data_IF_621026178158
#
_entry.id   IF_621026178158
#
_cell.length_a   1.000
_cell.length_b   1.000
_cell.length_c   1.000
_cell.angle_alpha   90.00
_cell.angle_beta   90.00
_cell.angle_gamma   90.00
#
_symmetry.space_group_name_H-M   'P 1'
#
loop_
_entity.id
_entity.type
_entity.pdbx_description
1 polymer ?
#
# COMPACT_ATOMS: atom_id res chain seq x y z
N UNK A 1 20.55 3.97 11.41
CA UNK A 1 19.28 4.91 10.70
C UNK A 1 19.17 5.53 9.83
N UNK A 2 18.15 5.74 9.34
CA UNK A 2 18.23 6.22 8.21
C UNK A 2 16.97 7.45 7.89
N UNK A 3 16.86 8.24 9.51
CA UNK A 3 16.55 9.42 9.67
C UNK A 3 17.08 10.18 8.51
N UNK A 4 15.79 11.07 7.63
CA UNK A 4 16.60 12.16 7.09
C UNK A 4 16.17 13.62 7.45
N UNK A 5 17.27 14.63 7.84
CA UNK A 5 16.62 15.96 8.32
C UNK A 5 16.62 16.40 6.98
N UNK A 6 15.38 17.33 7.17
CA UNK A 6 14.89 18.58 6.56
C UNK A 6 14.46 19.53 7.05
N UNK A 7 14.51 21.08 6.95
CA UNK A 7 14.42 22.54 7.03
C UNK A 7 12.84 22.67 6.90
N UNK A 8 11.97 23.14 8.04
CA UNK A 8 10.68 23.31 7.78
C UNK A 8 9.31 22.82 8.55
N UNK A 9 8.62 23.01 8.30
CA UNK A 9 7.36 22.56 8.69
C UNK A 9 7.07 21.28 9.31
N UNK A 10 6.98 20.40 10.08
CA UNK A 10 6.55 19.19 10.03
C UNK A 10 4.85 18.90 10.00
N UNK A 11 4.47 17.64 9.54
CA UNK A 11 3.36 16.86 9.09
C UNK A 11 2.55 17.44 10.33
N UNK A 12 1.17 17.43 10.54
CA UNK A 12 0.39 17.88 11.37
C UNK A 12 -1.14 17.11 11.38
N UNK A 13 -1.61 16.00 11.85
CA UNK A 13 -2.65 15.87 11.79
C UNK A 13 -3.59 15.95 12.96
N UNK A 14 -4.65 16.72 12.85
CA UNK A 14 -5.74 17.06 13.73
C UNK A 14 -6.65 15.97 13.72
N UNK A 15 -7.59 15.51 14.70
CA UNK A 15 -8.29 14.46 14.52
C UNK A 15 -9.22 15.30 15.80
N UNK A 16 -10.49 15.55 14.95
CA UNK A 16 -11.93 15.82 15.56
C UNK A 16 -12.66 14.59 15.87
N UNK A 17 -13.07 14.65 17.19
CA UNK A 17 -13.93 13.20 17.33
C UNK A 17 -15.41 13.71 17.69
N UNK A 18 -16.18 13.39 17.05
CA UNK A 18 -17.85 13.93 17.26
C UNK A 18 -17.97 12.79 18.21
N UNK A 19 -19.94 12.98 18.70
CA UNK A 19 -20.33 12.38 19.93
C UNK A 19 -20.44 11.21 19.64
N UNK A 20 -20.96 10.44 18.47
CA UNK A 20 -20.80 9.66 18.31
C UNK A 20 -19.72 8.37 18.24
N UNK A 21 -18.45 8.73 18.73
CA UNK A 21 -16.96 8.67 18.02
C UNK A 21 -16.45 8.54 16.88
N UNK A 22 -17.37 9.13 15.64
CA UNK A 22 -16.90 8.90 13.92
C UNK A 22 -15.41 10.06 14.87
N UNK A 23 -14.38 10.05 13.61
CA UNK A 23 -13.41 10.69 13.25
C UNK A 23 -13.44 10.99 12.19
N UNK A 24 -13.11 12.49 11.92
CA UNK A 24 -12.31 13.02 11.00
C UNK A 24 -11.17 14.10 11.28
N UNK A 25 -10.08 14.05 9.80
CA UNK A 25 -9.07 14.28 10.02
C UNK A 25 -8.69 15.58 9.35
N UNK A 26 -8.19 16.69 9.97
CA UNK A 26 -7.63 17.89 9.25
C UNK A 26 -5.87 17.56 9.09
N UNK A 27 -5.49 17.59 7.84
CA UNK A 27 -4.17 17.26 7.56
C UNK A 27 -3.89 18.71 6.93
N UNK A 28 -2.49 19.19 7.50
CA UNK A 28 -1.81 19.76 6.91
C UNK A 28 0.26 19.03 7.21
N UNK A 29 0.45 18.95 5.52
CA UNK A 29 1.41 17.55 5.54
C UNK A 29 2.81 18.53 5.86
N UNK A 30 3.49 19.65 5.83
CA UNK A 30 4.16 20.36 6.23
C UNK A 30 5.23 19.92 4.76
N UNK A 31 6.25 19.31 5.32
CA UNK A 31 6.94 18.95 4.44
C UNK A 31 6.95 17.30 4.05
N UNK A 32 5.88 16.10 4.48
CA UNK A 32 6.22 15.24 4.82
C UNK A 32 6.27 14.57 2.76
N UNK A 33 5.83 15.22 1.76
CA UNK A 33 5.61 14.62 0.72
C UNK A 33 6.74 15.71 -0.10
N UNK A 34 7.70 15.58 0.14
CA UNK A 34 9.25 16.46 -0.30
C UNK A 34 10.34 15.78 -0.52
N UNK A 35 9.73 14.68 -0.36
CA UNK A 35 11.13 13.24 -0.33
C UNK A 35 11.36 13.36 -1.56
N UNK A 36 12.52 13.10 -2.19
CA UNK A 36 12.92 12.66 -3.68
C UNK A 36 13.22 11.72 -3.74
N UNK A 37 13.51 11.23 -5.41
CA UNK A 37 14.11 9.85 -5.81
C UNK A 37 15.49 10.20 -5.37
N UNK A 38 16.43 10.67 -5.09
CA UNK A 38 17.50 10.44 -4.82
C UNK A 38 17.92 10.58 -3.50
N UNK A 39 17.32 10.36 -2.25
CA UNK A 39 17.20 9.93 -1.26
C UNK A 39 16.55 8.58 -0.99
N UNK A 40 16.34 8.15 -1.57
CA UNK A 40 16.25 6.44 -1.41
C UNK A 40 17.31 5.65 -1.37
N UNK A 41 17.85 5.32 -0.03
CA UNK A 41 18.89 4.64 -0.31
C UNK A 41 18.93 3.14 -0.69
N UNK A 42 19.52 2.94 -1.79
CA UNK A 42 19.28 1.80 -2.37
C UNK A 42 19.82 0.14 -1.84
N UNK A 43 20.98 0.69 -0.55
CA UNK A 43 21.88 -0.83 -0.09
C UNK A 43 20.56 -0.74 1.02
N UNK A 44 19.97 0.26 1.23
CA UNK A 44 18.22 -0.23 2.99
C UNK A 44 17.73 -0.97 1.77
N UNK A 45 17.10 -0.77 1.21
CA UNK A 45 15.90 -1.62 0.29
C UNK A 45 16.61 -2.95 -0.29
N UNK A 46 17.38 -2.92 -0.66
CA UNK A 46 18.30 -4.46 -1.38
C UNK A 46 18.32 -5.00 -0.17
N UNK A 47 18.90 -4.74 1.34
CA UNK A 47 18.91 -5.59 2.64
C UNK A 47 17.63 -6.12 3.30
N UNK A 48 16.35 -5.52 2.85
CA UNK A 48 15.35 -5.52 3.28
C UNK A 48 14.53 -6.63 3.42
N UNK A 49 13.90 -6.89 4.09
CA UNK A 49 12.78 -8.28 3.87
C UNK A 49 11.32 -8.44 3.20
N UNK A 50 10.96 -6.56 2.86
CA UNK A 50 9.70 -6.72 2.68
C UNK A 50 10.18 -5.05 2.53
N UNK A 51 9.33 -4.14 1.45
CA UNK A 51 9.39 -2.99 1.31
C UNK A 51 7.75 -2.42 1.68
N UNK A 52 7.52 -1.76 2.69
CA UNK A 52 6.49 -1.32 2.87
C UNK A 52 6.13 -0.37 2.68
N UNK A 53 4.57 0.12 1.94
CA UNK A 53 4.19 1.53 1.16
C UNK A 53 2.84 1.61 1.53
N UNK A 54 1.89 2.95 1.81
CA UNK A 54 0.48 3.45 1.86
C UNK A 54 0.13 3.73 0.50
N UNK A 55 -0.87 4.13 0.25
CA UNK A 55 -1.39 4.78 -1.05
C UNK A 55 -1.31 6.13 -0.85
N UNK A 56 -1.34 6.93 -0.04
CA UNK A 56 -0.94 7.88 0.28
C UNK A 56 0.42 8.47 -0.08
N UNK A 57 1.46 7.56 -0.25
CA UNK A 57 2.54 8.00 -0.46
C UNK A 57 2.53 8.48 -2.04
N UNK A 58 1.61 7.99 -2.89
CA UNK A 58 1.43 8.16 -4.32
C UNK A 58 0.04 8.55 -4.56
N UNK A 59 -0.94 9.16 -3.51
CA UNK A 59 -1.55 10.33 -3.65
C UNK A 59 -0.78 11.95 -3.44
N UNK A 60 -0.27 12.23 -4.38
CA UNK A 60 0.62 13.53 -4.05
C UNK A 60 0.11 14.65 -5.34
N UNK A 61 -0.27 15.89 -4.55
CA UNK A 61 -0.38 17.15 -5.64
C UNK A 61 0.45 16.67 -6.73
N UNK A 62 0.02 17.32 -8.12
CA UNK A 62 0.87 17.16 -9.36
C UNK A 62 2.23 17.92 -8.87
N UNK A 63 3.22 17.57 -9.30
CA UNK A 63 4.47 18.27 -9.14
C UNK A 63 5.31 18.00 -7.72
N UNK A 64 4.58 16.95 -6.89
CA UNK A 64 5.24 16.72 -5.82
C UNK A 64 6.07 15.52 -5.86
N UNK A 65 7.16 15.03 -5.05
CA UNK A 65 8.70 14.63 -5.72
C UNK A 65 8.65 13.10 -5.01
N UNK A 66 7.10 13.04 -3.82
CA UNK A 66 6.97 11.49 -3.37
C UNK A 66 6.22 10.39 -4.22
N UNK A 67 5.67 10.85 -5.14
CA UNK A 67 5.45 9.81 -6.05
C UNK A 67 6.49 9.14 -6.61
N UNK A 68 7.45 9.98 -7.02
CA UNK A 68 8.66 9.42 -8.25
C UNK A 68 9.53 8.53 -7.01
N UNK A 69 9.66 9.28 -5.78
CA UNK A 69 10.30 8.87 -4.63
C UNK A 69 10.07 7.12 -4.25
N UNK A 70 8.32 7.14 -4.47
CA UNK A 70 7.74 5.96 -3.80
C UNK A 70 7.72 4.80 -4.99
N UNK A 71 7.94 5.40 -6.43
CA UNK A 71 8.04 4.68 -7.59
C UNK A 71 10.04 4.00 -7.76
N UNK A 72 10.95 4.81 -7.12
CA UNK A 72 12.29 4.72 -6.61
C UNK A 72 12.45 3.62 -5.99
N UNK A 73 11.58 3.34 -4.81
CA UNK A 73 11.40 2.51 -3.84
C UNK A 73 11.75 1.04 -4.67
N UNK A 74 10.32 1.04 -5.66
CA UNK A 74 9.67 -0.11 -5.89
C UNK A 74 10.88 -0.50 -6.97
N UNK A 75 11.54 0.69 -7.67
CA UNK A 75 12.19 -0.12 -8.87
C UNK A 75 13.55 -0.91 -7.91
N UNK A 76 13.64 -0.08 -6.80
CA UNK A 76 14.77 -1.35 -6.07
C UNK A 76 14.52 -2.33 -5.57
N UNK A 77 12.84 -2.09 -4.79
CA UNK A 77 12.20 -3.65 -4.38
C UNK A 77 12.04 -4.48 -5.73
N UNK A 78 11.95 -4.66 -6.28
CA UNK A 78 12.12 -4.81 -7.86
C UNK A 78 13.20 -5.64 -8.02
N UNK A 79 14.12 -4.85 -8.90
CA UNK A 79 15.40 -5.27 -8.66
C UNK A 79 16.35 -6.10 -7.98
N UNK A 80 16.22 -6.06 -6.48
CA UNK A 80 16.47 -7.18 -5.23
C UNK A 80 15.66 -8.01 -4.70
N UNK A 81 14.41 -8.93 -5.74
CA UNK A 81 13.62 -9.00 -4.93
C UNK A 81 13.28 -9.09 -4.10
N UNK A 82 12.98 -7.81 -3.32
CA UNK A 82 12.18 -7.45 -1.80
C UNK A 82 10.55 -7.77 -2.40
N UNK A 83 10.00 -8.10 -1.35
CA UNK A 83 8.44 -8.39 -1.84
C UNK A 83 7.93 -7.04 -1.19
N UNK A 84 6.96 -6.49 -2.00
CA UNK A 84 6.11 -4.70 -1.67
C UNK A 84 5.13 -5.25 -0.98
N UNK A 85 4.92 -4.41 0.09
CA UNK A 85 3.46 -4.43 0.80
C UNK A 85 3.10 -3.10 0.81
N UNK A 86 1.46 -3.33 0.57
CA UNK A 86 0.98 -2.29 0.14
C UNK A 86 -0.33 -2.03 0.98
N UNK A 87 -0.68 -0.54 1.79
CA UNK A 87 -1.99 -0.62 2.69
C UNK A 87 -3.03 0.16 2.26
N UNK A 88 -4.08 -0.12 1.19
CA UNK A 88 -4.72 1.22 1.21
C UNK A 88 -4.81 2.16 1.26
N UNK A 89 -5.30 1.96 2.84
CA UNK A 89 -5.42 3.36 3.85
C UNK A 89 -6.57 4.07 3.94
N UNK A 90 -7.40 4.49 2.86
CA UNK A 90 -8.88 4.89 2.61
C UNK A 90 -9.23 4.71 1.39
N UNK A 91 -10.81 4.45 1.15
CA UNK A 91 -11.73 4.27 -0.09
C UNK A 91 -11.82 5.47 -0.94
N UNK A 92 -11.77 6.49 -0.34
CA UNK A 92 -11.90 7.74 -1.25
C UNK A 92 -10.88 7.62 -2.68
N UNK A 93 -9.57 7.17 -1.43
CA UNK A 93 -8.01 7.41 -2.57
C UNK A 93 -8.75 6.31 -4.03
N UNK A 94 -8.76 5.25 -3.40
CA UNK A 94 -9.13 3.96 -4.28
C UNK A 94 -10.44 3.99 -5.39
N UNK A 95 -11.47 4.55 -4.69
CA UNK A 95 -12.45 4.78 -5.61
C UNK A 95 -12.71 6.02 -6.65
N UNK A 96 -11.38 7.02 -6.36
CA UNK A 96 -11.40 7.82 -7.53
C UNK A 96 -10.60 7.25 -8.92
N UNK A 97 -9.95 6.19 -9.01
CA UNK A 97 -9.25 5.52 -10.03
C UNK A 97 -9.13 3.43 -9.95
N UNK A 98 -9.89 2.99 -9.28
CA UNK A 98 -9.60 1.91 -9.02
C UNK A 98 -9.32 0.79 -10.15
N UNK A 99 -9.06 0.78 -11.09
CA UNK A 99 -8.27 0.55 -12.73
C UNK A 99 -7.16 0.63 -12.55
N UNK A 100 -6.73 2.20 -12.16
CA UNK A 100 -5.41 2.44 -11.99
C UNK A 100 -4.75 1.64 -10.80
N UNK A 101 -5.40 1.20 -9.49
CA UNK A 101 -4.99 0.46 -8.18
C UNK A 101 -4.75 -1.23 -8.67
N UNK A 102 -5.63 -1.53 -9.55
CA UNK A 102 -5.37 -2.97 -9.80
C UNK A 102 -4.20 -2.99 -10.94
N UNK A 103 -4.18 -2.06 -11.50
CA UNK A 103 -2.72 -2.12 -12.59
C UNK A 103 -1.39 -2.17 -11.68
N UNK A 104 -1.32 -1.28 -11.04
CA UNK A 104 -0.42 -1.42 -10.07
C UNK A 104 -0.19 -2.08 -9.18
N UNK A 105 -1.30 -2.73 -8.10
CA UNK A 105 -1.32 -3.91 -7.62
C UNK A 105 -0.10 -4.69 -8.59
N UNK A 106 -1.15 -5.41 -8.99
CA UNK A 106 -0.26 -5.88 -10.39
C UNK A 106 1.01 -6.72 -11.01
N UNK A 107 1.44 -4.86 -10.54
CA UNK A 107 2.68 -4.38 -11.73
C UNK A 107 3.76 -4.38 -10.17
N UNK A 108 3.46 -4.56 -9.09
CA UNK A 108 4.06 -3.58 -7.95
C UNK A 108 3.91 -4.39 -6.88
N UNK A 109 3.06 -5.33 -6.95
CA UNK A 109 2.50 -5.27 -4.64
C UNK A 109 2.32 -7.12 -4.51
N UNK A 110 3.15 -7.62 -4.29
CA UNK A 110 2.92 -9.06 -3.72
C UNK A 110 1.78 -9.28 -2.47
N UNK A 111 1.97 -8.35 -1.22
CA UNK A 111 0.92 -8.10 -0.04
C UNK A 111 -0.03 -7.13 -0.25
N UNK A 112 -1.18 -7.33 -0.15
CA UNK A 112 -2.29 -6.20 -0.19
C UNK A 112 -2.52 -5.92 1.48
N UNK A 113 -2.81 -5.06 2.17
CA UNK A 113 -3.56 -4.77 3.24
C UNK A 113 -4.98 -3.89 2.95
N UNK A 114 -6.09 -4.33 3.40
CA UNK A 114 -7.50 -3.16 3.20
C UNK A 114 -7.75 -3.25 4.36
N UNK A 115 -9.41 -2.44 4.48
CA UNK A 115 -10.40 -2.82 5.40
C UNK A 115 -11.40 -3.48 3.94
N UNK A 116 -12.15 -3.80 4.71
CA UNK A 116 -14.03 -4.42 4.06
C UNK A 116 -14.36 -2.81 3.04
N UNK A 117 -14.23 -1.69 3.53
CA UNK A 117 -14.85 -0.33 2.69
C UNK A 117 -13.59 -0.37 1.08
N UNK A 118 -12.58 -0.44 1.82
CA UNK A 118 -11.29 -0.18 0.84
C UNK A 118 -11.26 -1.92 -0.53
N UNK A 119 -11.63 -2.76 -0.08
CA UNK A 119 -11.76 -3.50 -0.53
C UNK A 119 -13.20 -3.75 -1.51
N UNK A 120 -14.48 -3.47 -1.28
CA UNK A 120 -15.23 -3.11 -1.80
C UNK A 120 -15.00 -1.93 -2.93
N UNK A 121 -14.71 -0.62 -2.92
CA UNK A 121 -13.97 0.22 -4.01
C UNK A 121 -13.26 -0.22 -4.22
N UNK A 122 -12.03 -1.15 -4.61
CA UNK A 122 -10.80 -1.59 -5.33
C UNK A 122 -11.70 -2.31 -6.28
N UNK A 123 -12.59 -3.56 -6.06
CA UNK A 123 -13.42 -4.56 -6.04
C UNK A 123 -14.69 -4.80 -6.72
N UNK A 124 -15.17 -3.90 -6.48
CA UNK A 124 -16.83 -4.02 -6.36
C UNK A 124 -17.89 -4.72 -5.68
N UNK A 125 -16.90 -5.81 -4.97
CA UNK A 125 -17.50 -6.98 -3.92
C UNK A 125 -17.62 -6.24 -3.06
N UNK A 126 -18.77 -6.49 -1.92
CA UNK A 126 -19.15 -6.23 -0.88
C UNK A 126 -18.81 -7.02 0.66
N UNK A 127 -18.91 -8.17 -0.06
CA UNK A 127 -18.09 -9.28 0.61
C UNK A 127 -16.82 -9.00 0.80
N UNK A 128 -16.31 -9.16 2.39
CA UNK A 128 -14.71 -9.03 2.51
C UNK A 128 -13.82 -9.98 1.68
N UNK A 129 -14.47 -11.56 1.98
CA UNK A 129 -14.10 -12.84 1.44
C UNK A 129 -13.84 -12.69 -0.08
N UNK A 130 -14.97 -12.29 -0.70
CA UNK A 130 -15.36 -12.24 -2.14
C UNK A 130 -14.16 -11.53 -2.89
N UNK A 131 -14.05 -10.47 -2.31
CA UNK A 131 -13.21 -9.35 -2.50
C UNK A 131 -11.53 -9.69 -2.19
N UNK A 132 -11.49 -10.30 -1.45
CA UNK A 132 -10.39 -11.00 -0.82
C UNK A 132 -9.62 -12.53 -2.25
N UNK A 133 -10.39 -12.95 -1.98
CA UNK A 133 -10.21 -14.15 -3.54
C UNK A 133 -10.34 -13.51 -4.50
N UNK A 134 -11.01 -12.02 -5.10
CA UNK A 134 -10.87 -11.69 -6.04
C UNK A 134 -8.93 -10.35 -6.34
N UNK A 135 -8.99 -10.23 -5.58
CA UNK A 135 -7.68 -9.28 -5.03
C UNK A 135 -6.09 -10.33 -5.56
N UNK A 136 -6.52 -11.16 -5.59
CA UNK A 136 -5.60 -12.38 -6.11
C UNK A 136 -5.27 -12.93 -7.10
N UNK A 137 -6.51 -11.98 -8.17
CA UNK A 137 -5.93 -11.66 -9.71
C UNK A 137 -4.34 -10.64 -9.61
N UNK A 138 -4.40 -9.51 -8.75
CA UNK A 138 -3.21 -8.85 -8.87
C UNK A 138 -2.11 -9.14 -7.87
N UNK A 139 -2.21 -9.64 -6.60
CA UNK A 139 -1.54 -9.88 -5.72
C UNK A 139 -0.95 -11.32 -5.12
N UNK A 140 -0.14 -11.51 -4.23
CA UNK A 140 -0.42 -13.09 -4.19
C UNK A 140 -0.71 -13.45 -2.37
N UNK A 141 -0.72 -12.52 -1.72
CA UNK A 141 -0.99 -12.42 -0.39
C UNK A 141 -2.35 -11.40 -0.50
N UNK A 142 -3.42 -11.23 0.44
CA UNK A 142 -4.41 -10.49 0.76
C UNK A 142 -4.40 -10.84 2.77
N UNK A 143 -4.56 -9.03 3.13
CA UNK A 143 -5.20 -9.34 4.58
C UNK A 143 -5.97 -8.06 4.21
N UNK A 144 -7.38 -8.70 4.87
CA UNK A 144 -9.02 -7.93 5.09
C UNK A 144 -9.55 -8.13 6.00
N UNK A 145 -9.27 -6.47 6.82
CA UNK A 145 -9.59 -6.63 8.24
C UNK A 145 -11.36 -6.25 8.12
N UNK A 146 -12.27 -6.42 8.98
CA UNK A 146 -13.01 -6.61 9.46
C UNK A 146 -14.02 -5.97 10.24
N UNK A 147 -13.29 -4.94 10.91
CA UNK A 147 -13.49 -4.38 12.32
C UNK A 147 -13.71 -5.36 13.30
N UNK A 148 -14.74 -5.47 14.19
CA UNK A 148 -14.96 -6.58 14.97
C UNK A 148 -15.15 -7.86 14.84
N UNK A 149 -15.44 -8.37 13.27
CA UNK A 149 -15.39 -9.66 12.67
C UNK A 149 -14.01 -10.31 12.84
N UNK A 150 -13.14 -9.76 12.60
CA UNK A 150 -11.93 -9.95 12.54
C UNK A 150 -10.55 -9.52 11.19
N UNK A 151 -9.74 -10.93 10.66
CA UNK A 151 -9.50 -10.56 9.59
C UNK A 151 -9.61 -12.09 8.51
N UNK A 152 -9.77 -11.13 7.53
CA UNK A 152 -9.85 -12.51 6.34
C UNK A 152 -8.31 -12.23 5.93
N UNK A 153 -7.96 -13.62 5.03
CA UNK A 153 -6.47 -13.76 4.69
C UNK A 153 -6.41 -14.76 3.62
N UNK A 154 -6.46 -14.40 2.54
CA UNK A 154 -6.28 -15.11 1.46
C UNK A 154 -5.00 -15.15 0.70
N UNK A 155 -4.79 -16.38 -0.14
CA UNK A 155 -3.28 -16.44 -0.52
C UNK A 155 -3.38 -17.74 -1.14
N UNK A 156 -2.39 -18.35 -1.83
CA UNK A 156 -2.23 -19.30 -2.76
C UNK A 156 -1.59 -20.54 -2.05
N UNK A 157 -2.12 -21.48 -2.29
CA UNK A 157 -1.16 -22.83 -1.08
C UNK A 157 -0.29 -23.71 -1.95
N UNK A 158 -0.08 -23.36 -3.14
CA UNK A 158 0.42 -23.98 -4.55
C UNK A 158 1.37 -22.89 -5.09
N UNK A 159 2.36 -23.74 -5.59
CA UNK A 159 3.11 -22.40 -6.01
C UNK A 159 2.77 -22.36 -7.55
N UNK A 160 2.16 -23.30 -8.39
CA UNK A 160 1.86 -22.95 -9.75
C UNK A 160 0.82 -22.32 -9.88
N UNK A 161 0.02 -22.28 -8.87
CA UNK A 161 -1.09 -21.02 -8.89
C UNK A 161 -1.00 -19.65 -9.15
N UNK A 162 0.59 -19.33 -7.78
CA UNK A 162 1.05 -17.81 -7.33
C UNK A 162 1.93 -17.42 -9.04
N UNK A 163 1.72 -17.87 -10.04
CA UNK A 163 1.98 -17.55 -11.68
C UNK A 163 1.07 -16.76 -12.14
N UNK A 164 0.15 -16.35 -11.47
CA UNK A 164 -0.62 -15.04 -12.09
C UNK A 164 -0.31 -13.67 -11.99
N UNK A 165 1.06 -13.64 -10.94
CA UNK A 165 1.50 -12.40 -11.06
C UNK A 165 2.81 -13.06 -10.96
N UNK A 166 3.64 -11.66 -11.55
CA UNK A 166 5.43 -11.41 -11.80
C UNK A 166 6.09 -11.13 -10.62
N UNK A 167 5.40 -11.38 -9.69
CA UNK A 167 5.60 -11.41 -8.25
C UNK A 167 7.05 -11.90 -7.84
N UNK A 168 8.46 -11.52 -7.00
CA UNK A 168 9.03 -12.82 -6.27
C UNK A 168 8.08 -14.05 -5.27
N UNK A 169 8.41 -14.90 -5.56
CA UNK A 169 8.10 -15.74 -4.82
C UNK A 169 7.89 -15.12 -3.32
N UNK A 170 7.21 -15.06 -2.16
CA UNK A 170 7.29 -15.13 -1.09
C UNK A 170 7.74 -16.17 -0.19
N UNK A 171 9.34 -16.70 -0.17
CA UNK A 171 9.66 -17.96 0.73
C UNK A 171 8.67 -18.05 1.66
N UNK A 172 8.22 -19.59 1.65
CA UNK A 172 7.45 -20.04 2.90
C UNK A 172 6.02 -19.12 3.46
N UNK A 173 5.61 -18.52 2.40
CA UNK A 173 4.02 -17.88 2.69
C UNK A 173 3.02 -19.13 3.10
N UNK A 174 2.93 -19.36 3.82
CA UNK A 174 1.66 -20.48 4.69
C UNK A 174 2.38 -21.49 4.28
#
# INVERSE_FOLDING_TARGET
>A
NYLQGVDGAIGRCFTLIGESGERTFAISPGHMNKLRAESIPEEVIAGASALVLTSYLVRCKPGEPMPEATMKAVEYAKKYNVPVVLTLGTKFVIADNPEWWQAFLKEHVSILAMNEEEAEALTGESDPLLASDKALDWVDLVLCTAGPVGLYMAGFTEEEAKRKTQHPLLPGAI
#
